data_IF_134725774284
#
_entry.id   IF_134725774284
#
_cell.length_a   1.000
_cell.length_b   1.000
_cell.length_c   1.000
_cell.angle_alpha   90.00
_cell.angle_beta   90.00
_cell.angle_gamma   90.00
#
_symmetry.space_group_name_H-M   'P 1'
#
loop_
_entity.id
_entity.type
_entity.pdbx_description
1 polymer ?
#
# COMPACT_ATOMS: atom_id res chain seq x y z
N UNK A 1 -1.74 -5.47 23.03
CA UNK A 1 -0.39 -5.81 22.28
C UNK A 1 0.09 -7.27 22.74
N UNK A 2 -0.25 -8.06 22.08
CA UNK A 2 -0.31 -9.26 21.98
C UNK A 2 0.99 -10.00 20.88
N UNK A 3 1.49 -11.14 21.20
CA UNK A 3 2.82 -11.41 20.74
C UNK A 3 2.93 -13.06 20.26
N UNK A 4 2.83 -12.90 19.48
CA UNK A 4 3.57 -14.73 18.96
C UNK A 4 5.21 -14.73 17.93
N UNK A 5 5.56 -15.62 19.01
CA UNK A 5 7.33 -15.96 18.25
C UNK A 5 7.08 -17.40 17.59
N UNK A 6 7.80 -17.30 16.52
CA UNK A 6 8.15 -18.51 15.74
C UNK A 6 9.41 -19.07 15.52
N UNK A 7 10.00 -19.93 14.73
CA UNK A 7 11.64 -20.27 15.52
C UNK A 7 12.59 -19.04 14.63
N UNK A 8 11.94 -18.27 13.88
CA UNK A 8 13.11 -17.31 13.11
C UNK A 8 12.07 -16.17 12.77
N UNK A 9 10.84 -15.74 13.87
CA UNK A 9 10.17 -14.61 13.38
C UNK A 9 9.63 -14.22 14.70
N UNK A 10 8.55 -13.16 14.64
CA UNK A 10 7.96 -12.60 16.06
C UNK A 10 6.68 -11.71 14.67
N UNK A 11 5.62 -12.20 15.44
CA UNK A 11 3.88 -11.26 14.86
C UNK A 11 3.53 -10.85 16.52
N UNK A 12 3.38 -9.18 15.49
CA UNK A 12 3.00 -8.32 16.75
C UNK A 12 1.58 -7.83 16.36
N UNK A 13 0.32 -8.19 16.97
CA UNK A 13 -0.99 -7.80 16.77
C UNK A 13 -1.00 -6.32 17.15
N UNK A 14 -2.17 -5.75 17.12
CA UNK A 14 -2.92 -4.44 17.78
C UNK A 14 -1.81 -3.09 18.12
N UNK A 15 -0.42 -3.37 17.04
CA UNK A 15 0.83 -1.93 16.79
C UNK A 15 -0.33 -1.07 16.44
N UNK A 16 -0.80 -0.49 17.12
CA UNK A 16 -1.88 0.70 16.98
C UNK A 16 -0.83 2.08 16.21
N UNK A 17 -1.05 2.39 14.76
CA UNK A 17 -0.64 3.77 14.15
C UNK A 17 -1.32 4.95 14.94
N UNK A 18 -0.98 5.89 13.83
CA UNK A 18 -1.53 7.12 14.48
C UNK A 18 -2.79 7.14 14.09
N UNK A 19 -3.82 8.28 15.67
CA UNK A 19 -4.90 7.94 15.75
C UNK A 19 -5.05 9.90 15.41
N UNK A 20 -3.72 10.89 15.65
CA UNK A 20 -4.02 11.88 15.16
C UNK A 20 -3.65 12.18 13.75
N UNK A 21 -4.80 12.79 13.01
CA UNK A 21 -4.61 13.63 11.91
C UNK A 21 -3.83 14.81 11.77
N UNK A 22 -2.67 14.65 11.34
CA UNK A 22 -1.37 15.41 11.39
C UNK A 22 -0.89 15.65 10.32
N UNK A 23 -0.43 16.74 9.24
CA UNK A 23 0.23 16.71 8.24
C UNK A 23 1.77 16.52 8.27
N UNK A 24 2.60 15.37 8.23
CA UNK A 24 3.77 14.56 8.35
C UNK A 24 4.67 14.94 7.19
N UNK A 25 5.62 15.20 7.22
CA UNK A 25 6.81 15.05 6.29
C UNK A 25 7.30 13.73 5.68
N UNK A 26 7.08 12.73 6.28
CA UNK A 26 6.98 11.06 6.35
C UNK A 26 6.10 10.27 6.30
N UNK A 27 6.43 9.19 5.72
CA UNK A 27 4.85 8.24 5.48
C UNK A 27 4.78 7.40 7.15
N UNK A 28 3.41 7.36 7.06
CA UNK A 28 2.47 7.73 8.42
C UNK A 28 2.02 6.55 8.48
N UNK A 29 1.72 5.41 9.64
CA UNK A 29 0.83 4.49 9.33
C UNK A 29 -0.20 4.81 10.35
N UNK A 30 -1.34 4.58 9.62
CA UNK A 30 -3.05 5.13 10.58
C UNK A 30 -3.31 3.49 10.68
N UNK A 31 -4.12 3.42 11.81
CA UNK A 31 -4.94 2.34 12.09
C UNK A 31 -4.25 1.45 13.04
N UNK A 32 -4.69 -0.17 12.54
CA UNK A 32 -3.88 -1.17 13.46
C UNK A 32 -3.09 -2.37 12.53
N UNK A 33 -2.02 -2.33 12.04
CA UNK A 33 -1.16 -3.29 11.39
C UNK A 33 -0.63 -4.10 12.47
N UNK A 34 -0.71 -5.00 11.70
CA UNK A 34 -0.07 -6.70 12.28
C UNK A 34 1.60 -6.57 11.35
N UNK A 35 2.17 -6.57 12.40
CA UNK A 35 3.84 -6.46 12.12
C UNK A 35 4.23 -7.83 12.43
N UNK A 36 5.33 -7.89 11.18
CA UNK A 36 5.99 -9.05 11.02
C UNK A 36 7.06 -9.17 10.84
N UNK A 37 8.36 -9.38 12.12
CA UNK A 37 10.01 -9.69 11.69
C UNK A 37 10.20 -10.91 11.02
N UNK A 38 10.88 -10.96 10.05
CA UNK A 38 11.33 -12.24 9.18
C UNK A 38 12.39 -11.86 8.81
N UNK A 39 13.33 -12.85 9.00
CA UNK A 39 14.70 -13.21 8.36
C UNK A 39 15.35 -11.59 7.73
N UNK A 40 15.62 -10.68 9.26
CA UNK A 40 15.63 -9.83 9.33
C UNK A 40 14.89 -8.44 8.74
N UNK A 41 13.96 -8.34 8.34
CA UNK A 41 12.87 -7.63 7.56
C UNK A 41 11.68 -7.19 8.53
N UNK A 42 11.25 -5.97 8.60
CA UNK A 42 9.97 -6.14 9.16
C UNK A 42 9.10 -5.96 8.13
N UNK A 43 7.63 -6.09 8.18
CA UNK A 43 6.75 -5.87 7.22
C UNK A 43 5.47 -6.01 8.18
N UNK A 44 4.85 -4.65 7.66
CA UNK A 44 3.76 -4.18 8.15
C UNK A 44 2.58 -5.19 7.07
N UNK A 45 1.39 -5.25 7.56
CA UNK A 45 0.26 -6.20 6.89
C UNK A 45 -0.81 -5.58 7.52
N UNK A 46 -2.22 -5.43 6.38
CA UNK A 46 -3.40 -4.69 6.91
C UNK A 46 -4.43 -6.10 7.22
N UNK A 47 -4.85 -5.90 7.87
CA UNK A 47 -6.19 -7.13 8.56
C UNK A 47 -6.79 -8.21 7.75
N UNK A 48 -6.31 -7.71 6.12
CA UNK A 48 -6.76 -8.71 5.17
C UNK A 48 -5.37 -9.78 4.93
N UNK A 49 -4.75 -9.42 5.56
CA UNK A 49 -3.18 -10.27 5.37
C UNK A 49 -2.22 -9.39 3.99
N UNK A 50 -2.74 -9.02 3.32
CA UNK A 50 -1.92 -8.51 2.33
C UNK A 50 -0.78 -7.22 3.02
N UNK A 51 0.25 -7.55 2.13
CA UNK A 51 1.62 -6.75 3.00
C UNK A 51 1.34 -5.06 2.22
N UNK A 52 1.80 -3.80 3.33
CA UNK A 52 1.59 -3.08 2.78
C UNK A 52 2.78 -1.39 2.95
N UNK A 53 3.49 -2.53 3.97
CA UNK A 53 5.39 -1.69 4.29
C UNK A 53 6.10 -3.16 4.74
N UNK A 54 7.18 -2.70 3.76
CA UNK A 54 8.76 -3.16 4.03
C UNK A 54 9.93 -2.27 4.56
N UNK A 55 10.11 -2.82 5.58
CA UNK A 55 11.06 -1.67 6.39
C UNK A 55 12.31 -3.39 7.04
N UNK A 56 13.54 -2.40 6.85
CA UNK A 56 14.35 -3.36 7.78
C UNK A 56 15.85 -2.91 8.28
N UNK A 57 16.79 -3.95 8.91
CA UNK A 57 18.02 -3.16 9.35
C UNK A 57 19.33 -3.21 8.69
N UNK A 58 20.08 -2.66 9.03
CA UNK A 58 21.61 -2.90 8.06
C UNK A 58 22.06 -4.00 8.97
N UNK A 59 22.71 -5.30 7.84
CA UNK A 59 23.30 -4.92 6.57
C UNK A 59 22.30 -5.40 5.37
N UNK A 60 20.87 -5.55 6.14
CA UNK A 60 19.84 -6.36 4.89
C UNK A 60 19.20 -5.21 4.30
N UNK A 61 19.22 -3.57 4.71
CA UNK A 61 18.78 -2.66 3.81
C UNK A 61 19.52 -1.55 3.67
N UNK A 62 19.38 -0.73 2.92
CA UNK A 62 20.22 0.50 2.88
C UNK A 62 20.24 1.49 3.80
N UNK A 63 19.11 1.85 4.09
CA UNK A 63 19.00 2.57 5.78
C UNK A 63 17.58 2.35 6.46
N UNK A 64 17.72 2.77 7.80
CA UNK A 64 16.50 1.36 8.40
C UNK A 64 15.38 2.60 8.61
N UNK A 65 15.29 4.50 7.71
CA UNK A 65 14.64 5.12 8.07
C UNK A 65 13.52 5.30 6.30
N UNK A 66 14.29 4.27 5.54
CA UNK A 66 13.99 4.17 3.95
C UNK A 66 12.74 3.14 3.97
N UNK A 67 11.60 3.30 3.35
CA UNK A 67 10.72 2.43 3.54
C UNK A 67 10.07 2.35 2.18
N UNK A 68 9.42 0.95 2.11
CA UNK A 68 8.82 0.51 0.70
C UNK A 68 7.61 0.26 1.24
N UNK A 69 6.59 1.10 0.41
CA UNK A 69 5.21 0.43 0.24
C UNK A 69 4.40 0.20 -0.19
N UNK A 70 3.53 -0.42 -0.64
CA UNK A 70 2.63 -1.66 -1.42
C UNK A 70 0.94 -0.81 -1.09
N UNK A 71 1.06 -0.34 -2.20
CA UNK A 71 -0.62 0.43 -2.54
C UNK A 71 -1.67 -1.02 -2.68
N UNK A 72 -3.00 -0.43 -2.54
CA UNK A 72 -4.29 -1.24 -3.26
C UNK A 72 -4.33 -2.23 -4.12
N UNK A 73 -3.44 -1.25 -5.25
CA UNK A 73 -3.11 -1.40 -6.75
C UNK A 73 -1.98 -2.83 -7.32
N UNK A 74 -1.42 -2.67 -5.73
CA UNK A 74 -0.19 -3.85 -6.00
C UNK A 74 0.98 -3.29 -6.74
N UNK A 75 1.40 -1.74 -6.66
CA UNK A 75 2.37 -1.03 -7.22
C UNK A 75 3.10 -0.84 -5.95
N UNK A 76 4.69 -0.67 -5.88
CA UNK A 76 5.17 -0.42 -5.09
C UNK A 76 5.88 0.65 -5.00
N UNK A 77 5.89 1.53 -3.79
CA UNK A 77 6.68 3.20 -3.64
C UNK A 77 7.58 2.87 -2.95
N UNK A 78 8.56 3.77 -2.99
CA UNK A 78 10.30 3.49 -2.30
C UNK A 78 10.13 4.99 -2.01
N UNK A 79 10.10 5.16 -0.38
CA UNK A 79 10.07 6.28 -0.26
C UNK A 79 11.99 6.59 0.80
N UNK A 80 12.71 6.99 -0.18
CA UNK A 80 14.11 7.44 -0.23
C UNK A 80 14.49 8.54 0.90
N UNK A 81 15.48 8.35 1.49
CA UNK A 81 15.74 9.68 2.02
C UNK A 81 17.26 10.90 1.58
N UNK A 82 17.04 10.08 0.30
CA UNK A 82 18.16 10.49 -0.69
C UNK A 82 17.69 12.23 -1.24
N UNK A 83 18.53 13.12 -0.81
CA UNK A 83 18.20 14.38 -1.29
C UNK A 83 17.37 15.22 0.04
N UNK A 84 17.53 14.44 1.70
CA UNK A 84 16.43 14.82 2.73
C UNK A 84 16.65 16.32 2.42
N UNK A 85 17.75 17.07 2.67
CA UNK A 85 17.48 18.70 2.66
C UNK A 85 16.93 19.38 1.53
N UNK A 86 16.95 19.05 0.50
CA UNK A 86 16.50 19.75 -0.51
C UNK A 86 14.99 19.00 -0.85
N UNK A 87 15.04 18.12 -0.66
CA UNK A 87 13.69 17.73 -0.70
C UNK A 87 12.36 17.95 -0.31
N UNK A 88 12.82 18.67 1.41
CA UNK A 88 12.15 19.82 2.22
C UNK A 88 11.57 20.76 1.42
N UNK A 89 12.41 21.17 0.48
CA UNK A 89 12.86 22.67 0.17
C UNK A 89 11.94 22.28 -1.35
N UNK A 90 11.47 21.60 -1.86
CA UNK A 90 11.27 21.35 -3.18
C UNK A 90 9.55 20.38 -3.14
N UNK A 91 9.56 20.05 -2.17
CA UNK A 91 8.28 18.78 -1.81
C UNK A 91 7.43 18.84 -0.23
N UNK A 92 8.14 20.02 0.92
CA UNK A 92 7.65 20.02 1.91
C UNK A 92 7.38 18.43 2.76
N UNK A 93 8.44 17.80 1.78
CA UNK A 93 8.52 16.32 2.33
C UNK A 93 9.86 15.87 2.28
N UNK A 94 10.14 15.43 3.98
CA UNK A 94 11.45 15.01 3.88
C UNK A 94 12.16 13.73 3.10
N UNK A 95 11.26 12.88 2.76
CA UNK A 95 11.27 11.49 1.87
C UNK A 95 10.33 11.61 0.34
N UNK A 96 11.97 11.58 -0.85
CA UNK A 96 10.82 11.32 -1.40
C UNK A 96 10.63 10.13 -2.71
N UNK A 97 9.15 10.19 -2.68
CA UNK A 97 8.38 8.70 -3.10
C UNK A 97 8.65 8.38 -4.74
N UNK A 98 9.38 7.53 -4.69
CA UNK A 98 9.89 6.55 -6.15
C UNK A 98 8.74 5.58 -6.28
N UNK A 99 8.18 5.54 -7.43
CA UNK A 99 7.56 4.50 -7.98
C UNK A 99 8.05 3.99 -9.63
N UNK A 100 7.51 3.72 -10.14
CA UNK A 100 7.71 2.90 -11.51
C UNK A 100 8.19 4.01 -12.62
N UNK A 101 6.98 5.13 -12.54
CA UNK A 101 6.58 6.10 -13.46
C UNK A 101 7.79 7.21 -12.90
N UNK A 102 8.59 7.75 -11.64
CA UNK A 102 9.34 8.54 -11.28
C UNK A 102 10.86 8.04 -10.92
N UNK A 103 11.31 6.31 -10.83
CA UNK A 103 12.60 5.68 -10.79
C UNK A 103 13.43 6.65 -11.86
N UNK A 104 12.89 6.97 -13.08
CA UNK A 104 14.61 7.38 -13.62
C UNK A 104 14.28 9.15 -13.41
N UNK A 105 13.44 10.08 -12.92
CA UNK A 105 13.44 11.32 -13.01
C UNK A 105 14.31 11.83 -11.70
N UNK A 106 14.33 11.35 -10.63
CA UNK A 106 14.79 12.06 -8.90
C UNK A 106 16.26 11.55 -8.33
N UNK A 107 16.48 10.15 -9.06
CA UNK A 107 17.53 9.09 -8.45
C UNK A 107 18.10 8.66 -9.72
N UNK A 108 19.60 8.37 -9.03
CA UNK A 108 20.57 8.06 -10.34
C UNK A 108 20.69 6.65 -10.35
N UNK A 109 20.00 5.88 -9.30
CA UNK A 109 19.88 3.98 -9.01
C UNK A 109 18.47 4.13 -8.99
N UNK A 110 17.97 3.17 -9.31
CA UNK A 110 16.29 3.30 -9.67
C UNK A 110 16.41 1.90 -7.95
N UNK A 111 15.89 2.43 -6.94
CA UNK A 111 15.78 1.48 -5.67
C UNK A 111 14.77 0.24 -5.79
N UNK A 112 13.96 0.46 -6.72
CA UNK A 112 13.01 -0.70 -6.85
C UNK A 112 13.65 -1.69 -8.09
N UNK A 113 14.58 -1.70 -8.91
CA UNK A 113 15.27 -2.83 -8.97
C UNK A 113 16.33 -3.40 -8.07
N UNK A 114 16.70 -2.25 -6.96
CA UNK A 114 17.91 -2.71 -6.49
C UNK A 114 18.15 -3.77 -6.01
N UNK A 115 19.57 -4.67 -5.70
CA UNK A 115 19.21 -5.91 -4.53
C UNK A 115 18.34 -6.24 -2.97
N UNK A 116 18.38 -4.91 -2.65
CA UNK A 116 17.85 -4.82 -1.16
C UNK A 116 16.23 -5.14 -1.32
N UNK A 117 15.71 -4.66 -2.08
CA UNK A 117 14.49 -4.49 -2.37
C UNK A 117 14.17 -5.91 -2.98
N UNK A 118 14.75 -6.76 -3.55
CA UNK A 118 14.47 -7.59 -4.43
C UNK A 118 14.63 -9.11 -3.21
N UNK A 119 15.57 -8.94 -2.26
CA UNK A 119 16.33 -9.96 -0.81
C UNK A 119 14.65 -9.81 -0.07
N UNK A 120 13.95 -8.52 0.06
CA UNK A 120 12.95 -8.55 0.87
C UNK A 120 11.78 -8.93 0.75
N UNK A 121 11.88 -8.72 -1.14
CA UNK A 121 10.48 -9.86 -1.15
C UNK A 121 10.82 -10.85 -1.44
N UNK A 122 11.91 -11.45 -1.69
CA UNK A 122 12.41 -12.63 -1.45
C UNK A 122 12.24 -13.63 0.00
N UNK A 123 11.82 -12.71 0.71
CA UNK A 123 11.97 -12.81 2.17
C UNK A 123 10.35 -13.13 2.74
N UNK A 124 9.54 -12.19 2.26
CA UNK A 124 8.07 -11.79 1.99
C UNK A 124 7.49 -13.12 1.45
N UNK A 125 7.75 -14.11 0.11
CA UNK A 125 7.31 -14.74 -0.47
C UNK A 125 7.68 -16.20 0.44
N UNK A 126 8.91 -16.36 0.97
CA UNK A 126 9.17 -17.25 1.88
C UNK A 126 8.45 -17.06 3.28
N UNK A 127 8.08 -15.97 3.45
CA UNK A 127 6.98 -15.56 4.90
C UNK A 127 5.43 -16.71 4.44
N UNK A 128 5.19 -16.02 3.41
CA UNK A 128 3.69 -16.29 2.89
C UNK A 128 3.70 -18.02 2.39
N UNK A 129 4.81 -18.27 2.31
CA UNK A 129 4.92 -20.22 2.12
C UNK A 129 5.59 -20.60 3.17
N UNK A 130 5.71 -19.99 4.19
CA UNK A 130 6.16 -20.29 5.76
C UNK A 130 4.23 -20.37 6.25
N UNK A 131 4.06 -19.21 6.46
CA UNK A 131 2.48 -19.19 7.02
C UNK A 131 1.01 -20.12 6.33
N UNK A 132 1.47 -20.51 5.14
CA UNK A 132 0.90 -21.74 4.53
C UNK A 132 0.79 -22.86 5.02
N UNK A 133 2.42 -23.55 5.69
CA UNK A 133 2.80 -24.71 6.41
C UNK A 133 2.02 -24.74 7.97
N UNK A 134 1.80 -23.74 8.58
CA UNK A 134 2.12 -23.44 9.79
C UNK A 134 0.26 -24.34 10.70
N UNK A 135 -0.52 -24.29 9.11
CA UNK A 135 -1.94 -24.25 9.77
C UNK A 135 -2.05 -25.83 10.06
N UNK A 136 -1.01 -26.59 10.26
CA UNK A 136 -1.24 -27.72 11.07
C UNK A 136 -0.85 -27.59 12.60
N UNK A 137 -0.22 -26.83 12.95
CA UNK A 137 0.22 -27.15 14.53
C UNK A 137 -1.19 -26.03 15.65
N UNK A 138 -0.75 -26.49 16.98
CA UNK A 138 -1.32 -25.87 17.87
C UNK A 138 -1.01 -24.61 18.02
N UNK A 139 -1.41 -23.78 17.20
CA UNK A 139 -1.50 -22.63 17.10
C UNK A 139 -2.71 -21.78 17.83
N UNK A 140 -2.40 -20.25 18.52
CA UNK A 140 -3.95 -19.97 18.71
C UNK A 140 -4.52 -19.20 17.79
N UNK A 141 -6.19 -19.40 17.58
CA UNK A 141 -6.89 -18.79 16.25
C UNK A 141 -6.42 -17.85 15.84
N UNK A 142 -6.81 -16.64 16.75
CA UNK A 142 -6.12 -15.28 15.75
C UNK A 142 -4.87 -15.28 15.32
N UNK A 143 -4.17 -16.18 15.80
CA UNK A 143 -2.57 -15.97 15.18
C UNK A 143 -2.57 -17.42 13.52
N UNK A 144 -3.34 -18.43 13.71
CA UNK A 144 -4.03 -18.90 12.78
C UNK A 144 -4.58 -18.47 11.46
N UNK A 145 -5.50 -17.49 11.56
CA UNK A 145 -6.11 -16.80 11.22
C UNK A 145 -5.63 -15.52 10.23
N UNK A 146 -4.76 -15.36 10.87
CA UNK A 146 -4.01 -14.35 10.29
C UNK A 146 -3.12 -14.89 9.16
N UNK A 147 -2.07 -15.98 9.70
CA UNK A 147 -1.13 -16.68 9.17
C UNK A 147 -1.99 -17.63 7.69
N UNK A 148 -3.65 -17.94 7.84
CA UNK A 148 -4.11 -18.72 6.91
C UNK A 148 -4.51 -17.15 5.85
N UNK A 149 -4.83 -15.50 6.01
CA UNK A 149 -4.99 -14.97 5.41
C UNK A 149 -3.33 -14.37 4.75
N UNK A 150 -2.67 -14.54 5.10
CA UNK A 150 -1.00 -14.12 4.82
C UNK A 150 -0.72 -15.26 3.73
N UNK A 151 -0.80 -16.65 3.91
CA UNK A 151 -1.13 -17.72 3.13
C UNK A 151 -1.09 -17.40 1.52
N UNK A 152 -2.26 -16.72 1.25
CA UNK A 152 -3.19 -16.27 -0.02
C UNK A 152 -2.36 -15.37 -0.27
N UNK A 153 -2.07 -14.09 0.37
CA UNK A 153 -1.06 -13.26 -0.15
C UNK A 153 0.48 -13.43 -0.45
N UNK A 154 0.84 -14.09 -0.81
CA UNK A 154 2.09 -13.86 -2.40
C UNK A 154 1.46 -13.24 -3.61
N UNK A 155 2.67 -13.34 -4.02
CA UNK A 155 2.48 -12.29 -5.43
C UNK A 155 1.30 -12.46 -6.46
N UNK A 156 1.12 -13.89 -6.39
CA UNK A 156 -0.47 -13.90 -7.15
C UNK A 156 -1.67 -13.44 -6.38
N UNK A 157 -1.47 -13.77 -5.56
CA UNK A 157 -2.48 -13.49 -4.58
C UNK A 157 -3.13 -11.87 -3.97
N UNK A 158 -1.79 -11.32 -3.91
CA UNK A 158 -1.61 -9.44 -4.25
C UNK A 158 -2.43 -9.10 -5.85
N UNK A 159 -2.01 -9.75 -6.95
CA UNK A 159 -2.32 -9.56 -7.73
C UNK A 159 -3.82 -9.86 -8.69
N UNK A 160 -4.22 -10.77 -8.09
CA UNK A 160 -5.41 -11.20 -8.05
C UNK A 160 -6.62 -9.73 -7.16
N UNK A 161 -6.69 -9.61 -5.75
CA UNK A 161 -6.70 -8.32 -5.26
C UNK A 161 -6.52 -7.15 -5.88
N UNK A 162 -5.55 -6.77 -6.00
CA UNK A 162 -5.44 -5.36 -6.90
C UNK A 162 -6.59 -5.54 -8.42
N UNK A 163 -6.83 -6.50 -9.02
CA UNK A 163 -7.10 -6.73 -10.19
C UNK A 163 -8.68 -6.57 -9.91
N UNK A 164 -9.13 -7.38 -8.85
CA UNK A 164 -10.85 -7.48 -8.26
C UNK A 164 -10.97 -5.77 -7.88
N UNK A 165 -9.95 -5.35 -7.32
CA UNK A 165 -9.99 -3.73 -7.03
C UNK A 165 -10.23 -2.89 -8.33
N UNK A 166 -9.83 -3.38 -9.29
CA UNK A 166 -9.99 -2.39 -10.66
C UNK A 166 -10.76 -3.37 -11.12
N UNK A 167 -11.27 -3.72 -11.48
CA UNK A 167 -13.06 -4.34 -11.67
C UNK A 167 -14.01 -3.48 -10.88
N UNK A 168 -13.87 -3.45 -9.54
CA UNK A 168 -15.07 -2.83 -9.25
C UNK A 168 -14.64 -1.39 -9.08
N UNK A 169 -13.77 -0.45 -9.32
CA UNK A 169 -13.38 0.76 -9.58
C UNK A 169 -14.08 0.59 -11.31
N UNK A 170 -13.27 -0.40 -12.21
CA UNK A 170 -13.98 -0.65 -13.55
C UNK A 170 -13.37 0.16 -14.40
N UNK A 171 -12.58 1.19 -13.69
CA UNK A 171 -11.44 2.10 -14.88
C UNK A 171 -9.92 2.43 -13.51
N UNK A 172 -9.01 2.65 -14.14
CA UNK A 172 -7.81 3.54 -13.48
C UNK A 172 -7.83 5.52 -13.36
N UNK A 173 -7.21 5.12 -12.06
CA UNK A 173 -6.93 6.63 -11.47
C UNK A 173 -5.93 6.88 -12.09
N UNK A 174 -5.10 7.19 -13.15
CA UNK A 174 -3.91 7.74 -12.98
C UNK A 174 -3.36 8.73 -12.13
N UNK A 175 -3.73 9.27 -11.36
CA UNK A 175 -3.30 10.21 -10.77
C UNK A 175 -3.58 10.70 -9.44
N UNK A 176 -3.24 10.40 -8.39
CA UNK A 176 -4.62 10.64 -6.97
C UNK A 176 -4.14 12.37 -6.96
N UNK A 177 -5.25 13.42 -6.09
CA UNK A 177 -4.84 14.55 -5.99
C UNK A 177 -3.09 14.89 -4.85
N UNK A 178 -2.70 15.85 -5.09
CA UNK A 178 -1.61 16.11 -4.14
C UNK A 178 -1.95 15.65 -2.21
N UNK A 179 -3.36 16.24 -2.23
CA UNK A 179 -3.93 16.44 -0.89
C UNK A 179 -4.04 15.03 -0.02
N UNK A 180 -3.70 13.79 -0.94
CA UNK A 180 -4.03 12.56 -0.98
C UNK A 180 -2.37 12.13 0.11
N UNK A 181 -1.05 13.00 -0.12
CA UNK A 181 -0.50 12.50 0.96
C UNK A 181 -0.04 12.62 2.02
N UNK A 182 -1.48 13.79 2.70
CA UNK A 182 -1.96 13.98 3.99
C UNK A 182 -1.70 12.77 4.87
N UNK A 183 -3.12 11.61 4.01
CA UNK A 183 -2.90 10.78 4.30
C UNK A 183 -2.41 8.71 4.06
N UNK A 184 -0.99 9.49 3.61
CA UNK A 184 -0.16 8.67 2.43
C UNK A 184 -0.49 7.95 1.53
N UNK A 185 -1.69 8.26 0.79
CA UNK A 185 -2.21 7.85 -0.24
C UNK A 185 -3.24 7.03 0.15
N UNK A 186 -3.39 6.48 0.96
CA UNK A 186 -4.09 5.34 1.90
C UNK A 186 -5.60 5.55 1.80
N UNK A 187 -6.51 5.81 0.70
CA UNK A 187 -7.29 6.71 0.51
C UNK A 187 -8.37 5.51 -0.01
N UNK A 188 -9.84 5.31 0.54
CA UNK A 188 -10.70 4.32 -0.72
C UNK A 188 -11.13 5.15 -1.82
N UNK A 189 -10.78 4.73 -2.92
CA UNK A 189 -11.59 5.39 -4.40
C UNK A 189 -13.05 4.98 -4.75
N UNK A 190 -13.59 6.17 -4.58
CA UNK A 190 -15.07 6.53 -5.42
C UNK A 190 -14.96 7.24 -6.42
N UNK A 191 -15.29 6.28 -7.79
CA UNK A 191 -15.48 6.89 -9.10
C UNK A 191 -16.72 7.43 -9.18
N UNK A 192 -17.36 8.65 -9.27
CA UNK A 192 -18.56 9.23 -9.62
C UNK A 192 -18.27 9.85 -10.87
N UNK A 193 -17.51 10.06 -11.46
CA UNK A 193 -17.14 10.28 -12.77
C UNK A 193 -15.97 9.76 -13.67
N UNK A 194 -16.38 9.40 -14.95
CA UNK A 194 -15.22 9.09 -16.00
C UNK A 194 -14.68 10.03 -17.34
N UNK A 195 -13.42 10.21 -17.44
CA UNK A 195 -12.64 11.34 -18.53
C UNK A 195 -12.68 12.52 -17.91
N UNK A 196 -12.48 13.21 -18.73
CA UNK A 196 -12.49 14.69 -18.40
C UNK A 196 -12.85 15.81 -19.70
N UNK A 197 -13.70 16.35 -19.37
CA UNK A 197 -14.73 17.55 -20.52
C UNK A 197 -13.98 18.26 -21.46
N UNK A 198 -12.24 18.34 -21.15
CA UNK A 198 -11.55 19.47 -21.62
C UNK A 198 -10.97 18.53 -22.48
N UNK A 199 -10.40 17.42 -22.75
CA UNK A 199 -9.10 16.53 -23.13
C UNK A 199 -7.97 16.76 -23.80
N UNK A 200 -7.34 18.12 -22.93
CA UNK A 200 -6.66 18.86 -23.18
C UNK A 200 -5.66 17.62 -23.86
N UNK A 201 -4.83 17.99 -25.45
CA UNK A 201 -3.81 17.32 -25.79
C UNK A 201 -2.63 17.54 -24.72
N UNK A 202 -2.03 18.34 -24.36
CA UNK A 202 -1.05 17.91 -23.24
C UNK A 202 -0.91 17.46 -22.14
N UNK A 203 -2.66 16.93 -21.47
CA UNK A 203 -2.67 16.27 -20.35
C UNK A 203 -1.83 15.16 -20.39
N UNK A 204 -1.09 14.72 -19.84
CA UNK A 204 -0.16 13.33 -19.34
C UNK A 204 -1.41 12.48 -18.74
N UNK A 205 -2.29 12.67 -17.85
CA UNK A 205 -2.79 12.17 -17.36
C UNK A 205 -4.40 12.01 -17.57
N UNK A 206 -4.79 12.26 -19.11
CA UNK A 206 -5.70 12.16 -19.78
C UNK A 206 -6.09 10.67 -20.10
N UNK A 207 -7.57 10.17 -19.79
CA UNK A 207 -8.37 8.83 -19.81
C UNK A 207 -8.87 8.85 -21.06
N UNK A 208 -8.23 7.58 -21.88
CA UNK A 208 -9.47 7.27 -22.85
C UNK A 208 -11.12 7.50 -23.24
N UNK A 209 -11.45 8.31 -23.55
CA UNK A 209 -12.73 8.72 -23.73
C UNK A 209 -13.50 9.67 -23.26
N UNK A 210 -14.80 10.05 -23.57
CA UNK A 210 -15.43 11.84 -23.64
C UNK A 210 -16.21 11.35 -21.48
N UNK A 211 -16.15 12.81 -21.07
CA UNK A 211 -16.70 13.11 -19.73
C UNK A 211 -18.18 12.30 -19.58
N UNK A 212 -18.10 11.09 -18.71
CA UNK A 212 -19.47 10.86 -18.16
C UNK A 212 -19.65 10.57 -16.91
N UNK A 213 -20.58 10.71 -16.55
CA UNK A 213 -20.74 10.66 -14.89
C UNK A 213 -21.81 9.25 -14.93
N UNK A 214 -21.18 8.38 -14.02
CA UNK A 214 -21.58 7.62 -13.27
C UNK A 214 -23.25 7.55 -12.37
N UNK A 215 -23.88 6.26 -12.98
CA UNK A 215 -25.30 6.56 -12.41
C UNK A 215 -25.49 6.49 -11.07
N UNK A 216 -26.52 7.18 -10.20
CA UNK A 216 -26.32 6.65 -9.31
C UNK A 216 -26.56 5.31 -8.56
N UNK A 217 -27.11 4.28 -9.07
CA UNK A 217 -27.16 2.73 -8.75
C UNK A 217 -25.83 2.27 -8.99
N UNK A 218 -25.12 2.56 -9.74
CA UNK A 218 -23.46 2.10 -10.02
C UNK A 218 -22.49 2.75 -9.09
N UNK A 219 -22.72 4.35 -8.42
CA UNK A 219 -22.25 4.67 -7.50
C UNK A 219 -22.62 3.52 -6.49
N UNK A 220 -23.80 3.35 -5.92
CA UNK A 220 -24.16 2.31 -4.63
C UNK A 220 -23.35 0.98 -4.94
N UNK A 221 -23.67 0.77 -5.95
CA UNK A 221 -23.10 -0.66 -6.27
C UNK A 221 -21.59 -0.69 -6.34
N UNK A 222 -20.86 0.11 -6.27
CA UNK A 222 -19.65 0.46 -6.34
C UNK A 222 -19.14 0.82 -4.58
N UNK A 223 -20.15 1.34 -4.24
CA UNK A 223 -19.50 1.76 -2.66
C UNK A 223 -19.89 0.45 -1.78
N UNK A 224 -20.63 -0.30 -1.82
CA UNK A 224 -21.15 -1.96 -1.61
C UNK A 224 -20.12 -2.93 -1.81
N UNK A 225 -19.74 -2.94 -2.82
CA UNK A 225 -18.45 -3.78 -3.52
C UNK A 225 -16.97 -3.34 -2.54
N UNK A 226 -16.97 -2.20 -2.97
CA UNK A 226 -16.04 -1.22 -1.50
C UNK A 226 -15.81 -1.77 -0.41
N UNK A 227 -17.25 -1.42 0.14
CA UNK A 227 -17.32 -1.91 2.04
C UNK A 227 -17.00 -3.33 1.95
N UNK A 228 -17.29 -4.73 1.21
CA UNK A 228 -17.36 -5.54 0.94
C UNK A 228 -15.23 -5.97 0.87
N UNK A 229 -14.79 -5.43 -0.40
CA UNK A 229 -13.53 -5.90 -0.45
C UNK A 229 -12.57 -5.35 0.60
N UNK A 230 -12.78 -3.99 1.44
CA UNK A 230 -12.02 -3.63 2.39
C UNK A 230 -12.35 -4.23 3.38
N UNK A 231 -13.92 -4.11 4.03
CA UNK A 231 -14.33 -5.25 4.99
C UNK A 231 -13.26 -4.85 6.63
N UNK A 232 -13.40 -5.96 7.33
CA UNK A 232 -12.35 -5.78 8.59
C UNK A 232 -11.27 -4.67 8.63
N UNK A 233 -10.55 -4.31 7.75
CA UNK A 233 -9.60 -3.52 7.06
C UNK A 233 -10.15 -1.94 7.08
N UNK A 234 -11.20 -1.70 6.93
CA UNK A 234 -12.00 -0.51 6.93
C UNK A 234 -11.71 0.48 7.95
N UNK A 235 -11.04 0.41 9.21
CA UNK A 235 -10.38 0.74 10.53
C UNK A 235 -9.16 0.97 9.96
N UNK A 236 -8.79 0.56 9.00
CA UNK A 236 -7.06 1.29 8.27
C UNK A 236 -7.16 2.47 7.47
N UNK A 237 -8.76 2.80 6.88
CA UNK A 237 -9.01 4.12 6.00
C UNK A 237 -9.74 5.20 6.43
N UNK A 238 -8.70 6.58 7.04
CA UNK A 238 -9.90 7.17 6.94
C UNK A 238 -10.22 8.43 6.11
N UNK A 239 -9.90 8.20 4.81
CA UNK A 239 -10.66 9.42 3.52
C UNK A 239 -10.92 8.20 2.55
N UNK A 240 -11.87 9.02 1.54
CA UNK A 240 -12.21 8.85 0.81
C UNK A 240 -11.80 9.60 -0.33
N UNK A 241 -11.01 9.05 -1.38
CA UNK A 241 -11.13 10.01 -2.74
C UNK A 241 -12.18 10.14 -3.98
N UNK A 242 -13.04 10.80 -3.97
CA UNK A 242 -14.42 11.43 -5.19
C UNK A 242 -13.87 11.39 -6.12
N UNK A 243 -13.51 10.32 -7.30
CA UNK A 243 -13.07 10.98 -8.76
C UNK A 243 -12.26 10.41 -9.69
N UNK A 244 -12.09 10.62 -10.27
CA UNK A 244 -11.03 10.16 -11.75
C UNK A 244 -9.52 11.23 -12.05
N UNK A 245 -10.14 11.69 -12.96
CA UNK A 245 -9.46 12.83 -13.25
C UNK A 245 -9.30 14.24 -13.16
N UNK A 246 -11.01 14.79 -13.53
CA UNK A 246 -11.68 16.19 -13.12
C UNK A 246 -12.21 16.12 -12.31
N UNK A 247 -11.22 15.77 -11.22
CA UNK A 247 -11.73 16.35 -9.64
C UNK A 247 -10.64 17.54 -8.59
#
# INVERSE_FOLDING_TARGET
MERYFFREGEVVFENYGRRDWGKFSFPVWYGIPVRVKWAGFLFDFNLRGSLKRITGSIPHWPDPREIVKRTDGNELIYYSIEGYDTAFDLFKSYYLPINRKTANLFVKENPLSGPYLKKALNAFEDFTSQAARVTDKEVPERLRDFLRKVALKGQYGLSQEAYKLKSILGTSIPVLPPDTIDVDYEVIPLILSEGCTMNCGFCQFKTKGSFKRRSWSDIVLQMEKLRDFYNGDLVNYQALFAGQNDA
#
